data_IF_598863039018
#
_entry.id   IF_598863039018
#
_cell.length_a   1.000
_cell.length_b   1.000
_cell.length_c   1.000
_cell.angle_alpha   90.00
_cell.angle_beta   90.00
_cell.angle_gamma   90.00
#
_symmetry.space_group_name_H-M   'P 1'
#
loop_
_entity.id
_entity.type
_entity.pdbx_description
1 polymer ?
#
# COMPACT_ATOMS: atom_id res chain seq x y z
N UNK A 1 -26.06 25.15 2.31
CA UNK A 1 -26.36 25.71 1.12
C UNK A 1 -25.28 25.37 0.06
N UNK A 2 -25.55 24.30 -0.69
CA UNK A 2 -26.48 24.51 -1.91
C UNK A 2 -25.78 25.56 -2.46
N UNK A 3 -24.60 25.26 -4.24
CA UNK A 3 -24.59 25.65 -5.21
C UNK A 3 -24.91 25.65 -6.32
N UNK A 4 -26.02 26.09 -6.85
CA UNK A 4 -26.49 25.97 -7.76
C UNK A 4 -25.93 26.58 -9.27
N UNK A 5 -25.82 25.92 -10.14
CA UNK A 5 -25.54 26.72 -11.41
C UNK A 5 -25.95 27.91 -12.00
N UNK A 6 -24.53 27.73 -13.55
CA UNK A 6 -25.47 28.26 -14.80
C UNK A 6 -25.41 29.65 -15.23
N UNK A 7 -25.05 29.97 -16.28
CA UNK A 7 -24.55 30.79 -17.37
C UNK A 7 -24.04 30.75 -18.57
N UNK A 8 -24.27 29.57 -19.53
CA UNK A 8 -24.96 29.82 -20.83
C UNK A 8 -24.50 30.76 -21.57
N UNK A 9 -24.17 30.25 -22.96
CA UNK A 9 -24.11 30.42 -24.48
C UNK A 9 -24.28 31.93 -25.23
N UNK A 10 -23.45 31.96 -25.86
CA UNK A 10 -23.92 33.22 -27.10
C UNK A 10 -22.86 32.63 -28.33
N UNK A 11 -23.08 31.78 -29.50
CA UNK A 11 -23.19 32.21 -30.50
C UNK A 11 -22.94 33.31 -31.53
N UNK A 12 -22.15 32.72 -32.48
CA UNK A 12 -22.57 33.66 -34.07
C UNK A 12 -22.13 32.31 -35.00
N UNK A 13 -22.89 32.16 -36.39
CA UNK A 13 -22.89 31.36 -36.94
C UNK A 13 -22.08 32.54 -38.12
N UNK A 14 -20.97 32.22 -39.06
CA UNK A 14 -20.51 32.64 -40.21
C UNK A 14 -20.36 32.12 -41.27
N UNK A 15 -21.01 31.91 -42.32
CA UNK A 15 -20.60 30.90 -42.97
C UNK A 15 -18.95 30.59 -44.38
N UNK A 16 -18.66 29.60 -44.60
CA UNK A 16 -18.34 29.07 -45.78
C UNK A 16 -16.93 29.85 -46.85
N UNK A 17 -16.14 29.04 -46.83
CA UNK A 17 -15.39 28.81 -48.56
C UNK A 17 -14.64 28.16 -48.25
N UNK A 18 -14.63 27.32 -49.07
CA UNK A 18 -13.74 25.35 -49.68
C UNK A 18 -12.65 25.88 -49.48
N UNK A 19 -11.79 24.40 -49.08
CA UNK A 19 -10.88 23.78 -49.76
C UNK A 19 -11.07 22.03 -49.68
N UNK A 20 -9.84 21.33 -50.48
CA UNK A 20 -10.23 20.58 -51.30
C UNK A 20 -10.35 19.20 -50.93
N UNK A 21 -10.40 17.90 -51.51
CA UNK A 21 -9.70 16.47 -51.22
C UNK A 21 -8.92 16.36 -50.78
N UNK A 22 -8.11 16.36 -49.61
CA UNK A 22 -6.97 15.18 -49.32
C UNK A 22 -6.98 13.82 -49.13
N UNK A 23 -6.18 14.03 -50.30
CA UNK A 23 -6.29 12.13 -50.72
C UNK A 23 -5.61 11.87 -49.33
N UNK A 24 -6.24 11.11 -48.30
CA UNK A 24 -5.29 10.34 -47.30
C UNK A 24 -4.55 9.13 -48.30
N UNK A 25 -3.23 8.90 -48.14
CA UNK A 25 -2.45 7.75 -48.68
C UNK A 25 -3.07 6.70 -47.82
N UNK A 26 -3.32 5.73 -49.12
CA UNK A 26 -3.28 4.26 -48.65
C UNK A 26 -2.65 3.77 -47.16
N UNK A 27 -2.83 3.46 -45.86
CA UNK A 27 -2.59 2.59 -45.60
C UNK A 27 -1.93 1.40 -45.73
N UNK A 28 -0.30 1.24 -45.18
CA UNK A 28 0.25 -0.06 -45.57
C UNK A 28 -0.88 -1.25 -45.12
N UNK A 29 -0.83 -2.05 -45.66
CA UNK A 29 -1.36 -3.62 -45.55
C UNK A 29 -1.07 -4.26 -44.52
N UNK A 30 -1.35 -4.00 -42.86
CA UNK A 30 -1.34 -4.19 -41.89
C UNK A 30 -1.65 -5.62 -41.57
N UNK A 31 -0.76 -6.36 -41.98
CA UNK A 31 -0.56 -7.76 -41.18
C UNK A 31 -1.18 -8.10 -40.47
N UNK A 32 -2.42 -9.04 -40.29
CA UNK A 32 -3.04 -9.14 -38.73
C UNK A 32 -1.97 -10.29 -38.17
N UNK A 33 -1.72 -9.65 -37.00
CA UNK A 33 -0.92 -11.01 -36.05
C UNK A 33 -1.36 -12.35 -36.11
N UNK A 34 -0.40 -13.10 -36.15
CA UNK A 34 -1.39 -14.51 -36.75
C UNK A 34 -2.64 -14.84 -35.54
N UNK A 35 -2.05 -14.32 -34.55
CA UNK A 35 -3.25 -14.60 -32.74
C UNK A 35 -4.48 -14.43 -33.26
N UNK A 36 -4.25 -12.47 -33.94
CA UNK A 36 -5.26 -12.16 -34.24
C UNK A 36 -6.14 -12.32 -35.33
N UNK A 37 -5.69 -12.86 -36.18
CA UNK A 37 -6.20 -13.78 -37.61
C UNK A 37 -7.10 -14.51 -37.12
N UNK A 38 -6.60 -15.55 -36.09
CA UNK A 38 -7.12 -16.99 -35.54
C UNK A 38 -8.55 -16.35 -34.77
N UNK A 39 -8.04 -15.16 -33.85
CA UNK A 39 -8.94 -15.06 -33.04
C UNK A 39 -10.20 -13.98 -33.71
N UNK A 40 -10.11 -13.74 -34.76
CA UNK A 40 -11.49 -13.05 -36.09
C UNK A 40 -11.45 -14.12 -36.88
N UNK A 41 -10.89 -14.99 -37.30
CA UNK A 41 -11.40 -16.41 -37.69
C UNK A 41 -12.55 -17.60 -37.12
N UNK A 42 -11.84 -17.46 -35.90
CA UNK A 42 -12.91 -18.25 -34.46
C UNK A 42 -14.35 -17.37 -34.33
N UNK A 43 -14.26 -15.57 -34.37
CA UNK A 43 -15.37 -15.06 -34.29
C UNK A 43 -16.26 -15.39 -35.65
N UNK A 44 -15.72 -15.03 -36.73
CA UNK A 44 -16.37 -15.39 -38.13
C UNK A 44 -16.27 -16.92 -38.92
N UNK A 45 -16.16 -17.76 -38.35
CA UNK A 45 -16.68 -19.50 -37.99
C UNK A 45 -17.33 -19.45 -37.00
N UNK A 46 -17.79 -18.86 -36.17
CA UNK A 46 -18.77 -18.87 -35.29
C UNK A 46 -19.86 -18.31 -36.47
N UNK A 47 -20.84 -18.67 -37.32
CA UNK A 47 -21.91 -18.07 -38.06
C UNK A 47 -22.98 -17.97 -36.57
N UNK A 48 -23.91 -16.93 -37.65
CA UNK A 48 -24.75 -16.45 -36.57
C UNK A 48 -25.68 -17.50 -36.21
N UNK A 49 -26.16 -17.88 -34.62
CA UNK A 49 -26.62 -18.28 -34.00
C UNK A 49 -27.68 -19.24 -35.41
N UNK A 50 -27.86 -20.97 -35.63
CA UNK A 50 -28.92 -21.45 -36.70
C UNK A 50 -30.17 -21.06 -35.99
N UNK A 51 -30.91 -20.68 -37.22
CA UNK A 51 -32.32 -21.41 -36.94
C UNK A 51 -33.09 -21.97 -35.73
N UNK A 52 -33.00 -21.31 -34.41
CA UNK A 52 -33.53 -21.52 -33.68
C UNK A 52 -34.64 -20.56 -33.35
N UNK A 53 -36.46 -21.09 -34.04
CA UNK A 53 -37.67 -20.48 -33.64
C UNK A 53 -37.11 -19.38 -32.19
N UNK A 54 -37.55 -18.03 -32.67
CA UNK A 54 -37.55 -16.74 -31.15
C UNK A 54 -38.20 -17.07 -30.50
N UNK A 55 -39.83 -18.23 -30.51
CA UNK A 55 -40.28 -18.84 -29.07
C UNK A 55 -38.67 -19.74 -28.53
N UNK A 56 -38.27 -20.52 -29.41
CA UNK A 56 -37.24 -21.47 -28.83
C UNK A 56 -36.25 -20.70 -27.50
N UNK A 57 -35.27 -19.30 -28.44
CA UNK A 57 -34.66 -18.48 -27.95
C UNK A 57 -35.60 -17.90 -26.70
N UNK A 58 -37.11 -17.54 -26.70
CA UNK A 58 -37.14 -16.92 -25.49
C UNK A 58 -37.53 -17.79 -24.48
N UNK A 59 -37.80 -18.85 -24.57
CA UNK A 59 -38.05 -19.93 -23.63
C UNK A 59 -36.78 -20.24 -23.13
N UNK A 60 -35.76 -20.79 -23.81
CA UNK A 60 -34.27 -21.10 -22.99
C UNK A 60 -33.99 -19.75 -21.84
N UNK A 61 -34.22 -18.39 -22.60
CA UNK A 61 -33.70 -17.48 -22.13
C UNK A 61 -34.78 -17.29 -21.01
N UNK A 62 -36.07 -17.74 -20.94
CA UNK A 62 -37.29 -17.42 -19.43
C UNK A 62 -36.32 -18.59 -18.22
N UNK A 63 -35.82 -20.18 -19.02
CA UNK A 63 -35.28 -21.13 -18.43
C UNK A 63 -34.01 -20.60 -17.33
N UNK A 64 -33.08 -19.94 -18.28
CA UNK A 64 -32.07 -19.46 -17.50
C UNK A 64 -32.09 -18.47 -16.04
N UNK A 65 -32.94 -17.23 -16.70
CA UNK A 65 -33.61 -16.55 -15.70
C UNK A 65 -34.42 -17.40 -14.35
N UNK A 66 -35.30 -18.39 -14.75
CA UNK A 66 -35.37 -19.44 -13.68
C UNK A 66 -34.35 -19.84 -12.81
N UNK A 67 -33.73 -20.39 -13.32
CA UNK A 67 -32.82 -20.79 -12.37
C UNK A 67 -31.76 -19.97 -11.50
N UNK A 68 -31.29 -18.66 -12.38
CA UNK A 68 -30.66 -17.43 -10.96
C UNK A 68 -31.54 -17.19 -10.14
N UNK A 69 -32.95 -16.97 -10.31
CA UNK A 69 -34.00 -17.01 -9.48
C UNK A 69 -33.95 -17.37 -8.16
N UNK A 70 -33.61 -19.12 -8.51
CA UNK A 70 -33.92 -19.85 -7.66
C UNK A 70 -32.81 -19.75 -6.84
N UNK A 71 -31.94 -19.39 -7.31
CA UNK A 71 -30.41 -19.68 -6.63
C UNK A 71 -30.41 -17.86 -6.12
N UNK A 72 -30.87 -16.68 -6.07
CA UNK A 72 -31.03 -16.01 -5.28
C UNK A 72 -32.18 -15.77 -4.46
N UNK A 73 -33.09 -16.43 -4.68
CA UNK A 73 -34.23 -17.37 -3.42
C UNK A 73 -33.47 -17.81 -2.06
N UNK A 74 -32.83 -19.03 -2.68
CA UNK A 74 -31.93 -19.66 -2.18
C UNK A 74 -30.65 -19.44 -1.48
N UNK A 75 -30.14 -18.02 -1.90
CA UNK A 75 -29.07 -17.22 -0.89
C UNK A 75 -29.64 -16.39 -0.14
N UNK A 76 -30.96 -16.05 -0.17
CA UNK A 76 -32.15 -14.93 0.50
C UNK A 76 -32.25 -15.99 1.78
N UNK A 77 -32.53 -17.01 1.82
CA UNK A 77 -33.33 -17.89 2.48
C UNK A 77 -31.82 -18.30 3.64
N UNK A 78 -30.46 -18.70 2.96
CA UNK A 78 -29.61 -19.30 3.75
C UNK A 78 -29.25 -17.91 4.55
N UNK A 79 -29.23 -16.89 3.96
CA UNK A 79 -28.93 -15.64 4.67
C UNK A 79 -30.09 -15.01 5.97
N UNK A 80 -31.11 -15.44 5.64
CA UNK A 80 -32.39 -15.15 6.77
C UNK A 80 -32.11 -16.57 7.70
N UNK A 81 -31.69 -18.05 7.35
CA UNK A 81 -31.33 -18.71 8.72
C UNK A 81 -30.69 -18.32 10.00
N UNK A 82 -31.09 -19.00 11.08
CA UNK A 82 -30.14 -18.21 12.20
C UNK A 82 -29.29 -18.25 12.34
N UNK A 83 -28.86 -19.77 11.40
CA UNK A 83 -27.12 -20.00 11.48
C UNK A 83 -26.91 -20.56 10.10
N UNK A 84 -26.17 -19.70 9.43
CA UNK A 84 -25.76 -19.01 8.52
C UNK A 84 -24.33 -19.09 8.30
N UNK A 85 -23.41 -18.84 7.19
CA UNK A 85 -22.15 -18.12 6.83
C UNK A 85 -21.75 -16.59 7.02
N UNK A 86 -22.62 -16.06 6.36
CA UNK A 86 -21.96 -14.70 6.99
C UNK A 86 -22.55 -14.25 8.41
N UNK A 87 -23.33 -15.27 9.32
CA UNK A 87 -22.97 -14.77 11.11
C UNK A 87 -22.17 -15.70 11.16
N UNK A 88 -21.87 -17.07 10.88
CA UNK A 88 -20.30 -17.62 11.16
C UNK A 88 -19.39 -16.26 10.79
N UNK A 89 -18.88 -16.43 9.88
CA UNK A 89 -17.85 -15.26 9.31
C UNK A 89 -17.85 -13.81 10.51
N UNK A 90 -19.17 -13.09 10.76
CA UNK A 90 -18.61 -11.95 11.14
C UNK A 90 -18.73 -12.49 12.82
N UNK A 91 -18.92 -13.48 13.28
CA UNK A 91 -18.64 -14.12 14.51
C UNK A 91 -17.19 -14.22 14.68
N UNK A 92 -16.39 -15.18 13.92
CA UNK A 92 -14.96 -14.99 13.49
C UNK A 92 -14.24 -13.57 13.12
N UNK A 93 -14.68 -12.71 13.10
CA UNK A 93 -14.18 -11.73 12.90
C UNK A 93 -14.38 -10.93 13.92
N UNK A 94 -15.28 -10.93 14.74
CA UNK A 94 -15.61 -10.49 15.46
C UNK A 94 -14.15 -10.91 16.75
N UNK A 95 -14.30 -12.13 17.16
CA UNK A 95 -13.16 -12.54 17.74
C UNK A 95 -11.48 -12.51 17.13
N UNK A 96 -11.35 -12.31 15.61
CA UNK A 96 -10.22 -11.66 15.45
C UNK A 96 -9.83 -10.21 15.73
N UNK A 97 -11.17 -9.59 15.71
CA UNK A 97 -10.83 -8.17 16.61
C UNK A 97 -10.42 -7.70 17.76
N UNK A 98 -11.14 -9.31 18.59
CA UNK A 98 -10.66 -8.75 20.13
C UNK A 98 -9.10 -9.04 20.03
N UNK A 99 -8.87 -10.31 19.60
CA UNK A 99 -7.25 -10.28 19.39
C UNK A 99 -6.47 -9.14 19.14
N UNK A 100 -6.92 -8.42 17.96
CA UNK A 100 -5.94 -7.55 17.51
C UNK A 100 -6.87 -6.22 18.47
N UNK A 101 -7.64 -5.87 19.68
CA UNK A 101 -7.34 -5.28 20.69
C UNK A 101 -6.58 -5.37 21.62
N UNK A 102 -6.61 -6.96 22.21
CA UNK A 102 -5.87 -7.09 23.18
C UNK A 102 -4.55 -6.63 22.86
N UNK A 103 -4.29 -7.07 21.18
CA UNK A 103 -2.70 -6.91 20.92
C UNK A 103 -2.22 -5.11 21.28
N UNK A 104 -3.09 -4.30 21.12
CA UNK A 104 -3.38 -2.84 20.53
C UNK A 104 -2.71 -2.66 22.12
N UNK A 105 -4.00 -3.05 23.33
CA UNK A 105 -3.47 -2.61 24.46
C UNK A 105 -1.90 -2.67 24.65
N UNK A 106 -1.47 -4.35 24.45
CA UNK A 106 0.06 -4.49 24.86
C UNK A 106 0.80 -3.58 24.42
N UNK A 107 0.77 -3.39 22.85
CA UNK A 107 1.58 -2.76 21.99
C UNK A 107 1.61 -1.40 22.55
N UNK A 108 0.77 -0.50 23.20
CA UNK A 108 0.58 0.60 23.80
C UNK A 108 1.04 0.55 25.23
N UNK A 109 1.48 -0.55 26.07
CA UNK A 109 2.41 -0.30 26.99
C UNK A 109 3.89 0.57 26.75
N UNK A 110 5.03 1.12 27.54
CA UNK A 110 5.68 1.42 27.53
C UNK A 110 6.92 1.13 28.13
N UNK A 111 7.51 -0.23 27.71
CA UNK A 111 8.70 -1.29 28.28
C UNK A 111 9.70 -0.12 28.13
N UNK A 112 10.35 -0.59 28.98
CA UNK A 112 12.08 0.62 29.54
C UNK A 112 12.83 0.15 28.38
N UNK A 113 13.98 0.86 27.38
CA UNK A 113 14.81 0.89 26.53
C UNK A 113 15.52 0.31 26.55
N UNK A 114 16.75 -0.39 26.03
CA UNK A 114 18.62 -0.56 26.47
C UNK A 114 18.61 0.77 27.19
N UNK A 115 19.32 1.08 27.77
CA UNK A 115 19.86 2.44 28.47
C UNK A 115 21.39 1.88 28.94
N UNK A 116 22.58 2.34 28.65
CA UNK A 116 23.55 2.66 29.05
C UNK A 116 24.70 3.84 28.66
N UNK A 117 24.62 4.57 30.27
CA UNK A 117 25.54 6.12 29.46
C UNK A 117 26.82 5.94 28.82
N UNK A 118 26.48 6.39 27.99
CA UNK A 118 28.37 7.28 26.99
C UNK A 118 28.78 8.37 26.94
N UNK A 119 30.47 7.83 27.57
CA UNK A 119 31.27 9.39 27.45
C UNK A 119 30.68 10.77 26.32
N UNK A 120 30.75 11.86 27.38
CA UNK A 120 30.77 12.76 26.24
C UNK A 120 32.01 13.31 25.36
N UNK A 121 32.68 12.33 24.75
CA UNK A 121 33.71 12.42 24.07
C UNK A 121 33.09 13.65 22.56
N UNK A 122 34.03 14.35 22.57
CA UNK A 122 33.81 15.32 21.55
C UNK A 122 33.88 15.00 20.04
N UNK A 123 33.07 15.29 18.69
CA UNK A 123 33.30 14.57 17.85
C UNK A 123 33.59 16.10 17.22
N UNK A 124 34.84 15.93 16.32
CA UNK A 124 35.47 16.94 15.86
C UNK A 124 35.37 16.70 14.38
N UNK A 125 34.31 17.58 13.41
CA UNK A 125 34.22 16.80 12.15
C UNK A 125 35.64 17.71 11.08
N UNK A 126 35.95 16.85 10.44
CA UNK A 126 37.23 16.81 9.49
C UNK A 126 36.37 17.50 8.53
N UNK A 127 37.33 17.00 7.28
CA UNK A 127 36.92 17.23 5.71
C UNK A 127 35.20 16.32 4.98
N UNK A 128 34.83 17.64 4.41
CA UNK A 128 33.31 16.80 4.23
C UNK A 128 33.42 16.97 2.94
N UNK A 129 33.78 16.09 1.53
CA UNK A 129 33.58 16.36 0.13
C UNK A 129 32.60 16.17 -0.52
N UNK A 130 31.91 16.46 -1.31
CA UNK A 130 30.97 16.41 -1.85
C UNK A 130 31.24 16.64 -3.60
N UNK A 131 31.90 16.29 -4.51
CA UNK A 131 32.04 16.16 -5.22
C UNK A 131 31.77 14.66 -6.36
N UNK A 132 32.60 13.83 -6.67
CA UNK A 132 31.74 13.21 -7.92
C UNK A 132 31.14 11.84 -6.46
N UNK A 133 31.93 11.58 -5.78
CA UNK A 133 31.57 10.43 -4.65
C UNK A 133 31.85 11.20 -3.09
N UNK A 134 30.78 11.38 -2.59
CA UNK A 134 30.96 12.29 -1.57
C UNK A 134 31.99 11.22 -0.47
N UNK A 135 32.34 12.17 0.65
CA UNK A 135 33.43 11.93 1.49
C UNK A 135 32.71 12.32 2.70
N UNK A 136 32.90 11.98 3.76
CA UNK A 136 32.50 12.10 5.26
C UNK A 136 33.73 12.24 6.54
N UNK A 137 34.54 12.51 7.19
CA UNK A 137 35.72 12.28 8.06
C UNK A 137 35.09 13.27 8.78
N UNK A 138 35.26 12.23 10.40
CA UNK A 138 35.48 13.66 11.97
C UNK A 138 36.30 12.17 12.79
N UNK A 139 36.41 12.50 13.87
CA UNK A 139 36.73 12.15 14.80
C UNK A 139 35.96 11.73 15.96
N UNK A 140 35.88 10.64 16.82
CA UNK A 140 35.33 10.84 18.16
C UNK A 140 36.07 10.70 18.89
N UNK A 141 36.39 11.39 19.72
CA UNK A 141 37.33 11.38 20.67
C UNK A 141 38.94 11.42 20.01
N UNK A 142 39.32 10.61 20.31
CA UNK A 142 40.79 9.88 19.43
C UNK A 142 40.61 9.04 18.03
N UNK A 143 39.64 8.11 18.15
CA UNK A 143 39.21 7.42 17.00
C UNK A 143 38.65 8.39 15.33
N UNK A 144 39.58 8.09 14.67
CA UNK A 144 38.85 8.52 13.23
C UNK A 144 38.01 7.84 12.72
N UNK A 145 37.09 8.32 12.05
CA UNK A 145 35.82 7.36 10.69
C UNK A 145 36.03 8.06 9.55
N UNK A 146 35.78 7.07 8.57
CA UNK A 146 35.69 8.00 7.16
C UNK A 146 34.10 6.55 6.47
N UNK A 147 33.52 7.87 6.09
CA UNK A 147 32.38 7.11 5.62
C UNK A 147 32.60 7.92 3.89
N UNK A 148 32.29 7.42 2.96
CA UNK A 148 32.27 7.41 1.50
C UNK A 148 31.12 6.90 0.65
N UNK A 149 30.97 7.00 -0.34
CA UNK A 149 30.10 6.72 -1.02
C UNK A 149 31.07 5.68 -2.17
N UNK A 150 30.61 4.82 -3.00
CA UNK A 150 30.92 4.39 -4.05
C UNK A 150 31.19 4.93 -4.74
N UNK A 151 32.28 5.19 -5.79
CA UNK A 151 31.93 5.62 -7.09
C UNK A 151 31.43 5.30 -7.95
N UNK A 152 30.06 5.66 -8.49
CA UNK A 152 29.08 4.63 -8.86
C UNK A 152 29.88 5.14 -10.60
N UNK A 153 30.26 4.25 -11.73
CA UNK A 153 30.16 4.18 -12.60
C UNK A 153 29.49 3.35 -13.50
N UNK A 154 27.92 3.44 -13.04
CA UNK A 154 27.24 2.85 -13.64
C UNK A 154 26.40 4.12 -14.77
N UNK A 155 27.20 3.65 -15.94
CA UNK A 155 26.41 3.92 -17.32
C UNK A 155 24.91 3.43 -17.41
N UNK A 156 24.01 4.57 -17.29
CA UNK A 156 22.78 3.84 -17.49
C UNK A 156 21.94 4.82 -17.61
N UNK A 157 21.27 5.12 -18.49
CA UNK A 157 20.24 6.52 -18.48
C UNK A 157 19.04 6.91 -17.26
N UNK A 158 19.22 8.00 -17.18
CA UNK A 158 18.18 8.60 -16.65
C UNK A 158 17.61 8.86 -14.96
N UNK A 159 18.14 8.38 -14.04
CA UNK A 159 18.54 8.90 -12.95
C UNK A 159 19.67 8.46 -12.06
N UNK A 160 20.04 9.91 -11.90
CA UNK A 160 21.47 9.77 -11.34
C UNK A 160 21.00 10.02 -9.44
N UNK A 161 20.56 8.40 -8.86
CA UNK A 161 20.22 8.36 -7.73
C UNK A 161 21.72 8.22 -6.90
N UNK A 162 22.26 9.03 -6.19
CA UNK A 162 22.85 9.43 -5.03
C UNK A 162 23.30 8.03 -4.42
N UNK A 163 24.72 7.56 -4.02
CA UNK A 163 25.18 6.83 -3.56
C UNK A 163 24.44 6.55 -2.34
N UNK A 164 24.83 5.10 -1.48
CA UNK A 164 24.26 5.45 0.23
C UNK A 164 26.22 5.58 0.61
N UNK A 165 26.18 6.32 1.54
CA UNK A 165 27.88 6.50 2.53
C UNK A 165 27.83 5.14 2.62
N UNK A 166 29.30 4.66 2.79
CA UNK A 166 29.45 3.19 3.65
C UNK A 166 30.72 3.83 4.16
N UNK A 167 30.43 2.99 5.81
CA UNK A 167 31.81 3.20 6.50
C UNK A 167 33.01 2.44 5.92
N UNK A 168 34.22 3.26 5.69
CA UNK A 168 35.72 3.36 5.14
C UNK A 168 36.52 2.49 6.20
N UNK A 169 36.45 3.09 7.19
CA UNK A 169 37.23 3.37 8.61
C UNK A 169 36.62 3.69 9.60
N UNK A 170 37.11 3.41 10.53
CA UNK A 170 36.67 3.82 12.17
C UNK A 170 35.90 2.32 13.11
N UNK A 171 36.37 1.88 13.81
CA UNK A 171 36.09 0.86 14.80
C UNK A 171 34.25 1.43 15.67
N UNK A 172 33.32 0.87 15.86
CA UNK A 172 32.65 1.29 16.98
C UNK A 172 33.00 0.29 18.24
N UNK A 173 33.34 -0.61 18.12
CA UNK A 173 33.67 -1.59 19.40
C UNK A 173 34.38 -0.63 20.72
N UNK A 174 35.15 0.34 19.89
CA UNK A 174 36.72 1.10 21.17
C UNK A 174 35.28 1.96 21.19
N UNK A 175 34.12 2.55 20.90
CA UNK A 175 33.57 3.44 21.59
C UNK A 175 32.11 2.91 22.46
N UNK A 176 32.41 2.18 22.54
CA UNK A 176 31.45 1.56 23.62
C UNK A 176 32.25 0.84 24.94
N UNK A 177 31.91 1.88 26.15
CA UNK A 177 32.04 1.83 27.30
C UNK A 177 32.68 0.36 28.23
N UNK A 178 34.19 0.13 29.04
CA UNK A 178 33.83 -0.92 29.29
C UNK A 178 33.01 -1.54 30.31
N UNK A 179 32.50 -0.56 31.10
CA UNK A 179 31.76 -0.76 32.20
C UNK A 179 30.39 -1.66 31.52
N UNK A 180 30.01 -1.48 30.00
CA UNK A 180 28.96 -1.74 29.43
C UNK A 180 28.71 -3.44 29.72
N UNK A 181 27.31 -3.39 30.52
CA UNK A 181 26.94 -4.85 30.42
C UNK A 181 26.70 -5.89 29.61
N UNK A 182 27.17 -7.04 29.65
CA UNK A 182 27.95 -7.54 28.09
C UNK A 182 25.99 -7.99 27.16
N UNK A 183 24.89 -7.84 27.96
CA UNK A 183 24.11 -8.06 27.10
C UNK A 183 23.84 -6.56 26.24
N UNK A 184 24.02 -5.50 26.93
CA UNK A 184 23.68 -4.25 25.99
C UNK A 184 25.07 -4.07 25.33
N UNK A 185 26.34 -4.55 25.10
CA UNK A 185 27.46 -4.42 24.50
C UNK A 185 27.33 -4.29 22.85
N UNK A 186 26.72 -5.29 22.21
CA UNK A 186 26.30 -5.23 20.95
C UNK A 186 24.95 -5.01 20.82
N UNK A 187 24.08 -4.77 21.49
CA UNK A 187 23.18 -3.75 20.97
C UNK A 187 23.49 -2.19 21.25
N UNK A 188 24.06 -1.65 21.80
CA UNK A 188 24.40 -0.74 22.20
C UNK A 188 26.07 -0.04 20.98
N UNK A 189 26.49 -0.67 20.57
CA UNK A 189 27.26 -1.04 19.04
C UNK A 189 26.95 -0.68 18.14
N UNK A 190 25.60 -1.59 17.65
CA UNK A 190 25.11 -1.51 17.07
C UNK A 190 24.13 -0.18 16.67
N UNK A 191 23.70 0.55 17.91
CA UNK A 191 23.25 1.83 17.97
C UNK A 191 24.13 2.73 18.08
N UNK A 192 25.54 3.05 17.75
CA UNK A 192 26.15 3.82 18.18
C UNK A 192 26.43 3.96 16.37
N UNK A 193 27.01 2.54 15.51
CA UNK A 193 26.81 2.46 14.50
C UNK A 193 26.17 3.27 13.43
N UNK A 194 25.05 3.06 13.93
CA UNK A 194 23.29 3.21 12.94
C UNK A 194 23.57 4.64 12.97
N UNK A 195 23.41 5.54 14.54
CA UNK A 195 23.69 6.66 14.94
C UNK A 195 24.84 7.62 14.54
N UNK A 196 26.14 7.16 14.18
CA UNK A 196 27.12 7.71 13.45
C UNK A 196 27.16 7.76 11.86
N UNK A 197 26.26 6.58 11.33
CA UNK A 197 26.16 6.71 9.81
C UNK A 197 24.72 7.82 9.79
N UNK A 198 23.91 7.58 10.35
CA UNK A 198 22.95 9.19 10.01
C UNK A 198 23.81 10.44 10.11
N UNK A 199 24.57 10.68 11.32
CA UNK A 199 25.25 12.11 11.40
C UNK A 199 25.99 12.29 10.18
N UNK A 200 26.73 10.97 9.63
CA UNK A 200 27.37 11.26 8.43
C UNK A 200 26.79 11.61 7.06
N UNK A 201 25.84 11.09 6.86
CA UNK A 201 24.91 11.83 5.78
C UNK A 201 23.96 13.14 6.13
N UNK A 202 23.79 13.04 7.60
CA UNK A 202 22.96 14.88 7.51
C UNK A 202 24.20 15.29 7.86
N UNK A 203 25.37 15.51 7.77
CA UNK A 203 26.55 16.33 7.48
C UNK A 203 26.78 16.78 5.53
N UNK A 204 26.73 15.08 5.05
CA UNK A 204 26.69 15.54 3.85
C UNK A 204 25.71 16.38 3.26
N UNK A 205 24.59 16.12 3.37
CA UNK A 205 23.45 16.53 3.01
C UNK A 205 23.76 18.04 3.52
N UNK A 206 23.84 18.71 4.81
CA UNK A 206 23.71 20.14 5.21
C UNK A 206 25.15 20.88 4.31
N UNK A 207 25.91 20.16 4.04
CA UNK A 207 27.43 20.59 3.15
C UNK A 207 26.45 20.94 1.82
N UNK A 208 26.01 19.83 1.13
CA UNK A 208 25.13 19.88 0.05
C UNK A 208 23.92 21.48 0.02
N UNK A 209 23.17 21.11 0.63
CA UNK A 209 21.99 22.40 0.86
C UNK A 209 23.03 23.62 1.40
N UNK A 210 24.23 23.97 1.98
CA UNK A 210 24.57 25.11 2.26
C UNK A 210 24.13 25.32 3.66
N UNK A 211 23.39 24.20 4.21
CA UNK A 211 23.60 24.38 5.60
C UNK A 211 24.56 24.74 6.82
N UNK A 212 24.63 25.43 7.72
CA UNK A 212 25.96 25.36 9.10
C UNK A 212 25.64 23.83 9.54
N UNK A 213 27.13 23.41 10.11
CA UNK A 213 27.32 22.16 10.17
C UNK A 213 27.03 22.25 11.79
N UNK A 214 27.01 21.38 12.68
CA UNK A 214 26.45 21.15 14.36
C UNK A 214 27.46 21.73 14.91
N UNK A 215 27.18 22.73 15.88
CA UNK A 215 28.43 23.03 16.80
C UNK A 215 28.86 21.96 18.17
N UNK A 216 30.26 21.64 17.76
CA UNK A 216 30.22 20.50 19.34
C UNK A 216 29.53 19.70 19.78
N UNK A 217 29.46 18.48 18.22
CA UNK A 217 28.86 17.66 18.62
C UNK A 217 29.20 16.63 19.25
N UNK A 218 28.48 15.62 20.56
CA UNK A 218 29.58 14.83 21.27
C UNK A 218 29.06 13.33 21.21
N UNK A 219 29.64 12.23 21.84
CA UNK A 219 28.88 11.22 21.42
C UNK A 219 28.11 10.62 22.56
N UNK A 220 27.74 11.41 23.72
CA UNK A 220 26.38 10.83 24.83
C UNK A 220 25.36 11.72 24.15
N UNK A 221 25.34 12.62 23.34
CA UNK A 221 24.32 12.86 22.05
C UNK A 221 23.87 12.10 21.31
N UNK A 222 24.88 11.17 20.72
CA UNK A 222 24.07 9.90 19.81
C UNK A 222 23.96 8.72 21.25
N UNK A 223 23.55 8.76 22.31
CA UNK A 223 22.87 7.57 23.06
C UNK A 223 21.96 8.44 24.45
N UNK A 224 21.50 9.89 23.93
CA UNK A 224 20.81 10.66 25.00
C UNK A 224 19.82 9.08 25.37
N UNK A 225 19.18 9.23 26.67
CA UNK A 225 18.20 8.46 27.34
C UNK A 225 16.60 9.77 26.17
N UNK A 226 16.19 8.77 25.82
CA UNK A 226 14.82 8.96 25.25
C UNK A 226 13.92 9.07 26.47
N UNK A 227 12.96 10.28 26.29
CA UNK A 227 12.06 11.02 27.49
C UNK A 227 10.95 9.79 27.73
N UNK A 228 10.50 9.23 26.54
CA UNK A 228 9.48 8.23 26.62
C UNK A 228 9.58 6.87 27.58
N UNK A 229 10.82 6.11 26.75
CA UNK A 229 10.85 4.50 27.31
C UNK A 229 12.14 4.66 28.04
N UNK A 230 12.97 5.93 27.83
CA UNK A 230 14.60 5.95 28.76
C UNK A 230 15.73 5.36 27.75
N UNK A 231 15.39 4.15 26.99
CA UNK A 231 16.30 3.96 25.71
C UNK A 231 17.18 4.96 25.25
N UNK A 232 17.99 4.38 24.21
CA UNK A 232 18.85 5.61 23.61
C UNK A 232 17.80 6.02 22.16
N UNK A 233 18.24 7.48 21.81
CA UNK A 233 18.11 8.43 20.99
C UNK A 233 19.31 8.22 20.06
N UNK A 234 18.66 8.40 18.67
CA UNK A 234 19.78 8.42 17.70
C UNK A 234 20.06 9.86 17.43
N UNK A 235 21.28 10.39 16.50
CA UNK A 235 22.02 11.40 16.19
C UNK A 235 20.80 13.17 16.08
N UNK A 236 19.66 12.09 15.61
CA UNK A 236 18.46 13.20 14.79
C UNK A 236 17.44 13.17 16.30
N UNK A 237 17.52 12.57 17.26
CA UNK A 237 17.05 12.68 18.77
C UNK A 237 15.71 11.44 18.59
N UNK A 238 16.14 10.68 17.60
CA UNK A 238 14.60 9.64 17.46
C UNK A 238 15.13 8.33 18.27
N UNK A 239 14.42 8.14 18.53
CA UNK A 239 14.06 6.41 19.40
C UNK A 239 13.97 5.24 18.71
N UNK A 240 14.79 4.27 18.11
CA UNK A 240 13.75 3.22 17.06
C UNK A 240 13.01 2.31 18.06
N UNK A 241 13.45 2.10 19.42
CA UNK A 241 11.93 1.78 20.22
C UNK A 241 10.88 1.93 20.37
N UNK A 242 11.12 3.60 20.54
CA UNK A 242 8.90 3.96 20.11
C UNK A 242 9.08 3.92 18.58
N UNK A 243 9.83 4.33 17.94
CA UNK A 243 9.64 4.25 16.53
C UNK A 243 9.10 2.68 16.16
N UNK A 244 9.56 1.88 16.49
CA UNK A 244 9.07 0.26 16.56
C UNK A 244 8.18 -0.16 17.06
N UNK A 245 7.41 0.33 18.57
CA UNK A 245 6.54 0.32 19.04
C UNK A 245 5.09 1.05 18.53
N UNK A 246 5.77 2.61 18.08
CA UNK A 246 4.37 3.78 17.53
C UNK A 246 4.03 2.47 15.59
N UNK A 247 5.22 1.81 14.76
CA UNK A 247 4.86 1.76 13.86
C UNK A 247 4.03 0.01 14.32
N UNK A 248 4.45 -0.75 15.31
CA UNK A 248 3.39 -1.67 15.28
C UNK A 248 1.79 -1.50 15.74
N UNK A 249 1.93 -0.39 16.58
CA UNK A 249 0.52 0.20 16.75
C UNK A 249 -0.41 0.97 15.85
N UNK A 250 0.65 1.28 14.77
CA UNK A 250 -0.38 1.76 13.41
C UNK A 250 -0.56 0.81 12.66
N UNK A 251 0.40 -0.29 12.32
CA UNK A 251 -0.16 -1.93 11.92
C UNK A 251 -1.36 -2.21 12.43
N UNK A 252 -1.72 -2.30 13.61
CA UNK A 252 -2.47 -2.96 14.27
C UNK A 252 -3.59 -1.85 13.93
N UNK A 253 -3.72 -0.52 14.35
CA UNK A 253 -5.03 0.07 14.23
C UNK A 253 -5.86 -0.24 12.43
N UNK A 254 -4.53 -0.23 11.72
CA UNK A 254 -4.68 -0.62 10.24
C UNK A 254 -5.60 -1.77 9.93
N UNK A 255 -4.92 -2.65 10.56
CA UNK A 255 -5.89 -4.35 10.59
C UNK A 255 -7.17 -3.90 11.73
N UNK A 256 -7.37 -3.52 12.76
CA UNK A 256 -8.54 -3.06 13.23
C UNK A 256 -9.65 -2.71 11.83
N UNK A 257 -9.02 -1.43 11.57
CA UNK A 257 -9.78 -0.90 10.30
C UNK A 257 -10.43 -1.89 9.52
N UNK A 258 -9.23 -2.51 8.60
CA UNK A 258 -9.30 -3.91 7.30
C UNK A 258 -10.77 -4.82 8.01
N UNK A 259 -10.45 -5.12 9.61
CA UNK A 259 -11.76 -6.29 9.65
C UNK A 259 -13.16 -5.42 9.98
N UNK A 260 -13.05 -4.37 10.96
CA UNK A 260 -14.23 -3.63 10.20
C UNK A 260 -14.88 -3.35 9.60
N UNK A 261 -14.01 -3.09 8.45
CA UNK A 261 -15.00 -2.74 7.13
C UNK A 261 -15.09 -3.90 6.36
N UNK A 262 -14.23 -5.71 6.93
CA UNK A 262 -14.67 -6.22 6.09
C UNK A 262 -16.13 -7.18 7.21
N UNK A 263 -15.90 -7.03 8.14
CA UNK A 263 -17.46 -7.59 8.93
C UNK A 263 -18.31 -6.62 8.59
N UNK A 264 -18.26 -5.55 8.24
CA UNK A 264 -18.87 -4.48 7.80
C UNK A 264 -19.74 -5.23 6.33
N UNK A 265 -19.36 -5.60 5.35
CA UNK A 265 -19.45 -5.44 4.31
C UNK A 265 -20.07 -7.26 4.26
N UNK A 266 -19.47 -8.12 5.45
CA UNK A 266 -20.40 -9.73 5.27
C UNK A 266 -21.83 -9.00 5.82
N UNK A 267 -21.75 -8.26 6.73
CA UNK A 267 -22.91 -7.82 7.51
C UNK A 267 -24.32 -7.34 6.35
N UNK A 268 -23.52 -6.48 5.53
CA UNK A 268 -24.48 -5.68 4.26
C UNK A 268 -24.73 -6.95 3.40
N UNK A 269 -23.82 -7.62 2.87
CA UNK A 269 -24.14 -8.45 1.90
C UNK A 269 -25.55 -9.60 2.55
N UNK A 270 -25.45 -9.91 3.76
CA UNK A 270 -26.18 -10.35 4.46
C UNK A 270 -27.97 -10.36 4.22
N UNK A 271 -27.63 -8.84 4.69
CA UNK A 271 -28.84 -7.91 4.90
C UNK A 271 -29.49 -7.92 3.29
N UNK A 272 -28.70 -6.86 2.25
CA UNK A 272 -29.10 -6.99 0.89
C UNK A 272 -29.40 -8.14 0.16
N UNK A 273 -29.04 -9.63 0.74
CA UNK A 273 -29.66 -11.19 -0.15
C UNK A 273 -30.76 -11.08 1.29
N UNK A 274 -31.47 -10.49 2.19
CA UNK A 274 -32.56 -11.30 3.17
C UNK A 274 -33.31 -10.13 1.95
N UNK A 275 -33.34 -9.05 2.12
CA UNK A 275 -34.24 -7.61 1.44
C UNK A 275 -34.49 -8.11 0.22
N UNK A 276 -33.75 -8.37 -0.44
CA UNK A 276 -33.78 -8.86 -1.78
C UNK A 276 -35.14 -10.09 -2.18
N UNK A 277 -34.72 -11.00 -0.66
CA UNK A 277 -35.88 -12.20 -1.02
C UNK A 277 -37.31 -12.03 -1.37
N UNK A 278 -38.10 -11.07 -1.38
CA UNK A 278 -39.43 -10.93 -1.44
C UNK A 278 -39.39 -10.97 -2.77
N UNK A 279 -38.26 -9.67 -3.60
CA UNK A 279 -38.55 -9.28 -4.70
C UNK A 279 -37.85 -10.43 -5.73
N UNK A 280 -37.34 -11.57 -5.30
CA UNK A 280 -36.77 -12.53 -5.78
C UNK A 280 -38.15 -13.39 -6.64
N UNK A 281 -38.82 -13.94 -5.11
CA UNK A 281 -40.10 -14.88 -5.02
C UNK A 281 -40.90 -13.81 -5.68
N UNK A 282 -41.05 -12.85 -6.22
CA UNK A 282 -41.94 -12.05 -7.09
C UNK A 282 -41.62 -12.41 -8.56
N UNK A 283 -40.18 -12.14 -8.87
CA UNK A 283 -40.15 -12.47 -10.26
C UNK A 283 -39.83 -13.75 -10.47
N UNK A 284 -40.02 -14.62 -9.74
CA UNK A 284 -39.79 -16.56 -9.72
C UNK A 284 -41.62 -16.61 -10.45
N UNK A 285 -42.26 -16.04 -9.88
CA UNK A 285 -43.51 -16.22 -9.74
C UNK A 285 -44.43 -15.59 -11.51
N UNK A 286 -43.82 -14.47 -11.48
CA UNK A 286 -43.82 -13.62 -12.79
C UNK A 286 -43.25 -14.72 -14.47
N UNK A 287 -42.24 -15.14 -13.88
CA UNK A 287 -41.57 -16.22 -14.75
C UNK A 287 -42.12 -17.44 -15.21
N UNK A 288 -42.38 -17.99 -14.13
CA UNK A 288 -43.16 -19.21 -13.83
C UNK A 288 -44.78 -18.54 -14.58
N UNK A 289 -44.79 -17.66 -14.66
CA UNK A 289 -46.23 -17.43 -15.15
C UNK A 289 -46.16 -17.10 -17.38
N UNK A 290 -45.05 -17.03 -17.16
CA UNK A 290 -44.86 -16.45 -18.41
C UNK A 290 -44.27 -18.00 -19.37
N UNK A 291 -43.65 -18.96 -18.46
CA UNK A 291 -43.12 -20.22 -18.95
C UNK A 291 -44.64 -21.06 -19.12
N UNK A 292 -45.32 -20.65 -18.03
CA UNK A 292 -46.60 -21.36 -18.11
C UNK A 292 -47.50 -21.09 -19.79
N UNK A 293 -47.48 -19.65 -19.67
CA UNK A 293 -47.75 -19.51 -21.26
C UNK A 293 -47.44 -19.98 -22.18
N UNK A 294 -45.96 -20.67 -22.40
CA UNK A 294 -45.72 -21.28 -23.42
C UNK A 294 -45.31 -22.91 -23.13
N UNK A 295 -46.64 -23.14 -22.35
CA UNK A 295 -46.82 -24.74 -22.10
C UNK A 295 -45.89 -25.61 -21.48
N UNK A 296 -44.95 -25.11 -20.50
CA UNK A 296 -44.46 -25.69 -19.44
C UNK A 296 -45.14 -25.86 -18.11
N UNK A 297 -45.12 -26.87 -17.46
CA UNK A 297 -45.66 -27.11 -16.29
C UNK A 297 -43.90 -27.16 -15.06
N UNK A 298 -44.78 -26.84 -13.84
CA UNK A 298 -43.64 -27.19 -12.88
C UNK A 298 -44.75 -27.43 -11.80
N UNK A 299 -44.12 -28.59 -11.35
CA UNK A 299 -44.32 -29.41 -9.92
C UNK A 299 -43.85 -28.82 -8.68
#
# INVERSE_FOLDING_TARGET
MVWRKVFSKSTSERDAEGNPAESHPAAPNREVPPHLAQAIEKRSAGGPPSNQDPEQRKLAGLRRRRVAILFDIEQGELAASPDNPWTQRTDLLGEAMTNVTDDLVEASKVEPGPCHPVPANPIAIGAIESGDAASVEFTVGNNPFLYSEDPDWAERGHQIARGELVRRSGDVDVLVPADTPEDLREPLRAHLGDSLFVMASDLRDRVLDGEPLPANPTLAGHAAPCPICGGWTDWRGTCQNCARRNARIMELKREEGRLLDERSREAEERRRLIEGLPLARKRLRDVETDLARLGETFD
#
